data_IF_730426719152
#
_entry.id   IF_730426719152
#
_cell.length_a   1.000
_cell.length_b   1.000
_cell.length_c   1.000
_cell.angle_alpha   90.00
_cell.angle_beta   90.00
_cell.angle_gamma   90.00
#
_symmetry.space_group_name_H-M   'P 1'
#
loop_
_entity.id
_entity.type
_entity.pdbx_description
1 polymer ?
#
# COMPACT_ATOMS: atom_id res chain seq x y z
N UNK A 1 -15.90 12.99 -15.33
CA UNK A 1 -16.76 11.56 -15.78
C UNK A 1 -18.19 12.28 -16.25
N UNK A 2 -18.34 12.94 -17.25
CA UNK A 2 -19.86 13.44 -17.85
C UNK A 2 -20.01 12.51 -19.02
N UNK A 3 -19.37 11.90 -19.28
CA UNK A 3 -19.57 11.30 -21.11
C UNK A 3 -19.71 9.53 -20.56
N UNK A 4 -18.98 8.98 -19.58
CA UNK A 4 -19.24 7.18 -19.37
C UNK A 4 -20.60 7.34 -19.15
N UNK A 5 -21.69 7.88 -19.18
CA UNK A 5 -22.82 7.12 -18.51
C UNK A 5 -23.62 7.54 -19.87
N UNK A 6 -23.52 7.38 -21.04
CA UNK A 6 -23.83 7.56 -22.18
C UNK A 6 -23.62 6.05 -23.26
N UNK A 7 -22.72 4.80 -23.01
CA UNK A 7 -21.92 4.35 -23.72
C UNK A 7 -22.55 2.96 -23.74
N UNK A 8 -23.41 2.17 -24.44
CA UNK A 8 -23.61 0.69 -24.51
C UNK A 8 -23.51 0.04 -23.13
N UNK A 9 -23.86 -1.51 -23.60
CA UNK A 9 -23.83 -2.79 -22.46
C UNK A 9 -23.07 -2.58 -21.17
N UNK A 10 -23.13 -3.28 -20.25
CA UNK A 10 -22.51 -3.41 -18.82
C UNK A 10 -21.45 -3.62 -19.15
N UNK A 11 -21.30 -4.32 -20.08
CA UNK A 11 -19.65 -5.27 -20.39
C UNK A 11 -18.47 -4.08 -21.19
N UNK A 12 -19.07 -3.10 -21.93
CA UNK A 12 -18.13 -2.38 -22.61
C UNK A 12 -17.97 -1.05 -21.28
N UNK A 13 -18.54 -0.71 -20.26
CA UNK A 13 -18.51 -0.05 -19.30
C UNK A 13 -17.69 -0.17 -18.13
N UNK A 14 -17.79 -1.84 -17.74
CA UNK A 14 -16.82 -2.63 -16.91
C UNK A 14 -15.68 -1.60 -16.79
N UNK A 15 -14.61 -1.83 -18.13
CA UNK A 15 -13.16 -1.11 -18.39
C UNK A 15 -13.07 0.28 -18.23
N UNK A 16 -13.93 0.74 -18.76
CA UNK A 16 -14.57 2.29 -18.22
C UNK A 16 -14.53 2.60 -16.99
N UNK A 17 -15.39 1.84 -16.11
CA UNK A 17 -15.45 2.00 -15.00
C UNK A 17 -14.21 1.40 -13.71
N UNK A 18 -13.71 -0.13 -14.35
CA UNK A 18 -12.67 0.15 -13.62
C UNK A 18 -11.24 1.32 -14.07
N UNK A 19 -11.24 2.13 -15.29
CA UNK A 19 -10.10 2.88 -15.59
C UNK A 19 -10.54 4.19 -14.90
N UNK A 20 -11.93 4.17 -14.32
CA UNK A 20 -12.64 5.45 -13.34
C UNK A 20 -12.14 5.23 -11.89
N UNK A 21 -12.28 3.92 -11.69
CA UNK A 21 -11.74 3.87 -10.23
C UNK A 21 -10.78 3.67 -10.03
N UNK A 22 -9.40 3.06 -11.26
CA UNK A 22 -8.29 3.39 -11.41
C UNK A 22 -6.90 3.64 -12.04
N UNK A 23 -7.82 4.92 -12.21
CA UNK A 23 -7.19 5.62 -13.39
C UNK A 23 -6.96 7.48 -13.90
N UNK A 24 -8.24 7.58 -12.65
CA UNK A 24 -8.37 9.25 -12.60
C UNK A 24 -7.58 9.50 -11.80
N UNK A 25 -6.19 9.07 -11.66
CA UNK A 25 -5.40 9.79 -10.60
C UNK A 25 -4.47 11.24 -10.55
N UNK A 26 -5.23 11.30 -12.24
CA UNK A 26 -4.53 12.81 -12.37
C UNK A 26 -5.22 14.33 -11.79
N UNK A 27 -6.48 13.58 -11.48
CA UNK A 27 -7.56 14.78 -10.93
C UNK A 27 -7.54 14.80 -9.02
N UNK A 28 -7.41 13.85 -9.07
CA UNK A 28 -7.79 13.32 -7.53
C UNK A 28 -6.36 12.63 -6.67
N UNK A 29 -6.04 13.36 -5.66
CA UNK A 29 -5.18 13.12 -4.55
C UNK A 29 -5.98 12.07 -3.53
N UNK A 30 -6.77 12.54 -3.27
CA UNK A 30 -7.86 11.01 -2.05
C UNK A 30 -7.62 9.79 -2.53
N UNK A 31 -7.71 9.29 -3.83
CA UNK A 31 -7.64 8.29 -3.87
C UNK A 31 -6.58 7.50 -4.11
N UNK A 32 -5.52 7.71 -4.74
CA UNK A 32 -3.80 6.82 -4.46
C UNK A 32 -3.69 6.98 -3.29
N UNK A 33 -3.53 8.00 -2.06
CA UNK A 33 -4.08 8.18 -0.51
C UNK A 33 -5.28 7.01 0.28
N UNK A 34 -6.04 6.98 -0.43
CA UNK A 34 -6.99 5.71 0.54
C UNK A 34 -6.37 4.50 -0.47
N UNK A 35 -5.85 4.18 -1.87
CA UNK A 35 -5.28 2.69 -2.26
C UNK A 35 -4.31 2.75 -0.77
N UNK A 36 -3.48 3.73 -0.71
CA UNK A 36 -1.88 3.32 -0.05
C UNK A 36 -2.78 2.46 1.60
N UNK A 37 -3.43 3.99 2.01
CA UNK A 37 -4.05 3.36 3.76
C UNK A 37 -4.56 1.88 4.02
N UNK A 38 -5.70 1.33 2.11
CA UNK A 38 -6.01 0.20 2.62
C UNK A 38 -5.03 -0.89 2.26
N UNK A 39 -3.74 -0.59 1.20
CA UNK A 39 -2.82 -1.68 1.55
C UNK A 39 -2.28 -1.88 2.64
N UNK A 40 -1.57 -0.75 3.18
CA UNK A 40 -0.83 -0.40 4.89
C UNK A 40 -1.90 -1.08 5.83
N UNK A 41 -3.56 -1.08 5.50
CA UNK A 41 -3.82 -1.73 6.78
C UNK A 41 -4.49 -3.45 6.45
N UNK A 42 -4.51 -3.31 5.19
CA UNK A 42 -4.26 -4.70 5.00
C UNK A 42 -3.28 -6.01 5.61
N UNK A 43 -2.20 -4.90 5.28
CA UNK A 43 -0.69 -5.64 5.36
C UNK A 43 -0.68 -5.57 7.14
N UNK A 44 -0.68 -4.56 7.62
CA UNK A 44 -1.11 -4.58 9.10
C UNK A 44 -1.38 -5.54 9.66
N UNK A 45 -2.49 -5.81 9.47
CA UNK A 45 -4.03 -6.72 9.70
C UNK A 45 -3.00 -8.03 9.33
N UNK A 46 -2.65 -8.65 8.38
CA UNK A 46 -2.20 -9.97 8.73
C UNK A 46 -0.93 -9.99 9.30
N UNK A 47 0.04 -8.95 9.28
CA UNK A 47 1.14 -9.30 10.18
C UNK A 47 0.89 -9.41 11.44
N UNK A 48 -0.14 -8.40 11.90
CA UNK A 48 -0.54 -8.15 13.37
C UNK A 48 -1.10 -9.37 13.99
N UNK A 49 -1.90 -10.01 12.87
CA UNK A 49 -2.55 -11.37 13.04
C UNK A 49 -1.42 -12.81 13.32
N UNK A 50 -0.16 -12.85 13.02
CA UNK A 50 0.63 -13.41 13.08
C UNK A 50 1.35 -13.15 14.01
N UNK A 51 1.83 -12.02 14.34
CA UNK A 51 2.44 -11.80 15.90
C UNK A 51 1.25 -11.82 17.32
N UNK A 52 0.16 -12.09 16.66
CA UNK A 52 -0.65 -12.65 17.57
C UNK A 52 -1.33 -14.37 18.15
N UNK A 53 -0.88 -14.61 16.71
CA UNK A 53 -1.43 -16.20 16.78
C UNK A 53 0.28 -16.82 17.26
N UNK A 54 1.57 -16.24 17.13
CA UNK A 54 2.81 -16.57 17.33
C UNK A 54 3.36 -16.10 19.17
N UNK A 55 2.10 -15.64 19.76
CA UNK A 55 2.38 -15.05 20.99
C UNK A 55 3.03 -15.64 22.36
N UNK A 56 3.08 -17.48 21.92
CA UNK A 56 3.47 -17.90 22.22
C UNK A 56 5.59 -17.42 22.09
N UNK A 57 6.26 -17.08 21.50
CA UNK A 57 7.54 -16.66 21.28
C UNK A 57 7.19 -15.35 20.66
N UNK A 58 7.23 -14.34 21.21
CA UNK A 58 7.13 -12.92 20.33
C UNK A 58 9.05 -12.82 19.60
N UNK A 59 8.84 -12.56 18.50
CA UNK A 59 9.62 -12.74 17.29
C UNK A 59 10.55 -11.46 17.90
N UNK A 60 11.48 -11.34 18.77
CA UNK A 60 12.18 -10.21 18.91
C UNK A 60 11.19 -8.89 19.59
N UNK A 61 10.59 -9.55 20.61
CA UNK A 61 9.37 -8.75 21.36
C UNK A 61 8.44 -7.89 20.93
N UNK A 62 8.44 -7.89 19.13
CA UNK A 62 7.64 -7.56 18.48
C UNK A 62 5.71 -7.50 18.99
N UNK A 63 5.27 -6.31 18.49
CA UNK A 63 4.15 -5.71 18.87
C UNK A 63 2.83 -4.92 17.93
N UNK A 64 1.95 -5.31 18.44
CA UNK A 64 0.71 -4.27 17.00
C UNK A 64 1.34 -3.04 16.62
N UNK A 65 2.42 -2.42 17.24
CA UNK A 65 3.38 -1.40 16.59
C UNK A 65 3.94 -1.07 15.49
N UNK A 66 4.78 -3.15 16.42
CA UNK A 66 6.19 -3.24 15.09
C UNK A 66 5.25 -4.02 13.47
N UNK A 67 4.00 -4.66 13.64
CA UNK A 67 3.17 -4.79 12.41
C UNK A 67 2.99 -3.26 11.71
N UNK A 68 2.47 -2.38 12.15
CA UNK A 68 2.25 -1.28 11.92
C UNK A 68 2.79 -0.27 11.40
N UNK A 69 4.54 -0.17 11.99
CA UNK A 69 5.55 0.06 11.45
C UNK A 69 5.85 -0.70 9.91
N UNK A 70 6.17 -2.25 10.49
CA UNK A 70 6.42 -3.01 8.89
C UNK A 70 6.01 -3.12 8.22
N UNK A 71 4.78 -2.65 7.97
CA UNK A 71 3.69 -2.66 6.60
C UNK A 71 3.86 -1.61 6.25
N UNK A 72 4.16 -0.62 6.96
CA UNK A 72 4.37 1.36 6.71
C UNK A 72 5.60 1.22 6.13
N UNK A 73 6.89 0.97 6.53
CA UNK A 73 7.97 0.26 5.62
C UNK A 73 7.84 0.41 4.40
N UNK A 74 7.16 -0.79 4.57
CA UNK A 74 6.90 -1.41 2.90
C UNK A 74 5.88 -0.49 1.98
N UNK A 75 5.44 0.48 2.47
CA UNK A 75 4.54 1.08 1.33
C UNK A 75 5.67 2.60 1.19
N UNK A 76 6.88 2.34 1.82
CA UNK A 76 8.10 3.46 1.74
C UNK A 76 8.92 3.22 1.24
N UNK A 77 9.40 2.38 0.42
CA UNK A 77 10.33 1.60 0.47
C UNK A 77 11.21 2.20 -0.21
N UNK A 78 11.23 3.62 -1.11
CA UNK A 78 12.25 5.02 -1.25
C UNK A 78 13.05 5.57 -0.23
N UNK A 79 12.03 5.74 1.09
CA UNK A 79 12.71 6.15 2.13
C UNK A 79 13.62 5.15 2.90
N UNK A 80 13.64 3.68 2.70
CA UNK A 80 14.15 3.03 3.49
C UNK A 80 14.35 2.89 4.93
N UNK A 81 13.04 3.16 5.27
CA UNK A 81 12.77 3.00 6.76
C UNK A 81 12.77 1.50 7.42
N UNK A 82 12.29 0.48 6.51
CA UNK A 82 12.65 -0.68 6.75
C UNK A 82 13.99 -1.35 6.86
N UNK A 83 14.81 -0.80 6.27
CA UNK A 83 16.53 -1.04 6.66
C UNK A 83 17.08 -0.26 8.14
N UNK A 84 16.61 1.18 7.97
CA UNK A 84 16.49 1.70 9.41
C UNK A 84 16.28 1.44 10.68
N UNK A 85 15.35 0.93 11.03
CA UNK A 85 14.67 1.29 12.13
C UNK A 85 14.39 -0.64 12.25
N UNK A 86 14.57 -1.63 11.76
CA UNK A 86 14.44 -3.22 11.21
C UNK A 86 16.11 -3.37 11.24
N UNK A 87 16.22 -4.43 12.35
CA UNK A 87 17.46 -5.10 12.17
C UNK A 87 17.34 -6.39 11.10
N UNK A 88 18.14 -6.66 10.63
CA UNK A 88 18.53 -7.65 9.44
C UNK A 88 18.45 -8.80 10.05
N UNK A 89 18.36 -9.26 11.08
CA UNK A 89 18.06 -10.33 11.98
C UNK A 89 16.51 -10.91 11.85
N UNK A 90 15.70 -9.32 11.99
CA UNK A 90 14.12 -9.63 12.52
C UNK A 90 14.12 -10.18 10.99
N UNK A 91 14.42 -9.05 9.96
CA UNK A 91 13.76 -9.24 8.62
C UNK A 91 14.32 -10.41 8.27
N UNK A 92 15.17 -11.35 8.61
CA UNK A 92 15.54 -12.72 8.02
C UNK A 92 14.73 -13.70 9.05
N UNK A 93 14.18 -12.99 10.12
CA UNK A 93 12.90 -14.33 10.92
C UNK A 93 11.89 -14.17 10.70
N UNK A 94 11.59 -13.14 9.77
CA UNK A 94 10.45 -13.17 9.35
C UNK A 94 9.94 -14.53 8.11
N UNK A 95 8.91 -15.06 8.77
CA UNK A 95 8.26 -16.12 7.62
C UNK A 95 8.47 -16.01 6.43
N UNK A 96 7.98 -17.02 5.41
CA UNK A 96 7.92 -16.54 4.34
C UNK A 96 6.69 -16.01 3.37
N UNK A 97 5.72 -16.20 3.82
CA UNK A 97 4.63 -15.92 3.57
C UNK A 97 4.37 -14.40 3.77
N UNK A 98 4.84 -13.74 5.01
CA UNK A 98 5.10 -12.39 5.49
C UNK A 98 6.10 -11.75 4.29
N UNK A 99 7.44 -12.28 3.86
CA UNK A 99 8.23 -11.68 3.70
C UNK A 99 7.28 -11.41 1.66
N UNK A 100 6.70 -12.23 1.65
CA UNK A 100 6.13 -11.90 -0.18
C UNK A 100 5.10 -11.55 0.29
N UNK A 101 4.72 -11.15 0.90
CA UNK A 101 3.59 -10.12 0.99
C UNK A 101 3.78 -8.71 1.45
N UNK A 102 4.91 -8.71 1.79
CA UNK A 102 6.32 -7.09 2.13
C UNK A 102 6.71 -7.09 0.66
N UNK A 103 7.16 -7.83 -0.10
CA UNK A 103 7.80 -7.45 -1.43
C UNK A 103 6.42 -7.11 -2.34
N UNK A 104 5.44 -7.57 -2.42
CA UNK A 104 3.81 -7.42 -2.85
C UNK A 104 3.50 -5.97 -2.52
N UNK A 105 3.58 -5.55 -1.11
CA UNK A 105 3.21 -4.00 -0.80
C UNK A 105 3.99 -3.19 -1.10
N UNK A 106 5.41 -3.86 -1.65
CA UNK A 106 6.44 -2.82 -1.95
C UNK A 106 6.44 -2.43 -3.44
N UNK A 107 6.30 -3.31 -4.35
CA UNK A 107 6.00 -3.12 -5.38
C UNK A 107 4.62 -2.80 -5.88
N UNK A 108 2.92 -2.55 -5.18
CA UNK A 108 2.23 -2.10 -5.14
C UNK A 108 2.31 -0.61 -4.70
N UNK A 109 2.92 -0.40 -3.79
CA UNK A 109 3.29 1.06 -3.22
C UNK A 109 3.67 1.86 -4.20
N UNK A 110 4.84 1.70 -5.25
CA UNK A 110 5.43 2.76 -6.22
C UNK A 110 4.57 3.33 -7.05
N UNK A 111 3.88 2.59 -7.82
CA UNK A 111 2.49 2.87 -8.72
C UNK A 111 1.98 3.93 -8.19
N UNK A 112 1.65 3.65 -6.49
CA UNK A 112 0.64 4.33 -6.09
C UNK A 112 1.31 5.57 -5.37
N UNK A 113 2.18 5.55 -5.14
CA UNK A 113 3.22 6.14 -4.37
C UNK A 113 3.46 7.68 -5.85
N UNK A 114 3.58 6.89 -7.15
CA UNK A 114 3.99 7.55 -8.07
C UNK A 114 2.62 8.79 -8.65
N UNK A 115 1.66 7.88 -8.55
CA UNK A 115 0.53 9.01 -8.62
C UNK A 115 -0.07 9.75 -7.54
N UNK A 116 -0.02 9.66 -6.49
CA UNK A 116 0.40 10.61 -5.50
C UNK A 116 0.82 11.96 -5.68
N UNK A 117 2.23 11.12 -6.04
CA UNK A 117 3.12 12.75 -6.50
C UNK A 117 2.70 13.05 -7.61
N UNK A 118 1.78 12.80 -8.67
CA UNK A 118 1.52 13.14 -9.43
C UNK A 118 0.48 14.27 -8.95
N UNK A 119 -0.29 13.89 -8.14
CA UNK A 119 -1.42 14.50 -7.63
C UNK A 119 -1.35 15.76 -6.91
N UNK A 120 -0.06 15.80 -6.37
CA UNK A 120 0.24 16.67 -5.11
C UNK A 120 0.51 17.43 -6.28
N UNK A 121 1.64 17.33 -7.25
CA UNK A 121 2.01 18.30 -8.58
C UNK A 121 1.28 19.13 -9.11
N UNK A 122 -0.37 18.34 -9.76
CA UNK A 122 -1.19 18.66 -10.66
C UNK A 122 -2.10 19.95 -9.30
N UNK A 123 -2.24 19.56 -8.11
CA UNK A 123 -3.01 20.58 -6.82
C UNK A 123 -1.99 22.02 -6.22
N UNK A 124 -0.86 21.43 -6.56
CA UNK A 124 0.39 22.76 -5.93
C UNK A 124 0.58 23.59 -7.23
N UNK A 125 0.80 23.35 -8.00
CA UNK A 125 1.41 23.99 -9.34
C UNK A 125 2.59 24.86 -8.88
N UNK A 126 3.31 23.52 -8.89
CA UNK A 126 5.02 24.05 -8.57
C UNK A 126 5.42 24.97 -10.00
N UNK A 127 5.49 25.86 -10.29
CA UNK A 127 5.57 27.08 -11.04
C UNK A 127 7.19 26.96 -10.92
#
# INVERSE_FOLDING_TARGET
MHFAGQIGSIWQRLPYLLFGWFSDYGHSIARPFWWLFVVWLLGTLVIAEHFVAETAKPLFGSNDWTAMALSFSNLFPVFGFGRAYFSADFLQALPQHLKALSGFQTVASLPLLFFLGLGLRQRFRLR
#
